data_IF_133649845697
#
_entry.id   IF_133649845697
#
_cell.length_a   1.000
_cell.length_b   1.000
_cell.length_c   1.000
_cell.angle_alpha   90.00
_cell.angle_beta   90.00
_cell.angle_gamma   90.00
#
_symmetry.space_group_name_H-M   'P 1'
#
loop_
_entity.id
_entity.type
_entity.pdbx_description
1 polymer ?
#
# COMPACT_ATOMS: atom_id res chain seq x y z
N UNK A 1 -10.66 39.28 -50.15
CA UNK A 1 -10.88 40.02 -48.75
C UNK A 1 -10.07 38.88 -48.08
N UNK A 2 -8.68 40.25 -47.88
CA UNK A 2 -7.60 39.10 -46.58
C UNK A 2 -7.19 40.92 -45.99
N UNK A 3 -7.86 40.85 -44.24
CA UNK A 3 -7.64 41.85 -43.68
C UNK A 3 -6.46 40.91 -42.65
N UNK A 4 -4.93 41.38 -42.93
CA UNK A 4 -4.21 41.39 -42.00
C UNK A 4 -4.36 42.34 -40.37
N UNK A 5 -4.79 41.68 -39.37
CA UNK A 5 -4.84 42.25 -38.47
C UNK A 5 -3.58 42.57 -37.54
N UNK A 6 -2.84 43.81 -38.16
CA UNK A 6 -1.84 44.47 -37.29
C UNK A 6 -2.22 44.08 -35.72
N UNK A 7 -1.56 42.82 -34.71
CA UNK A 7 -1.69 42.98 -33.25
C UNK A 7 -1.22 44.50 -32.37
N UNK A 8 -1.60 44.92 -31.82
CA UNK A 8 -1.48 46.52 -31.32
C UNK A 8 0.00 46.33 -30.49
N UNK A 9 0.49 47.01 -29.97
CA UNK A 9 1.74 47.03 -29.41
C UNK A 9 1.43 47.15 -27.73
N UNK A 10 0.78 47.37 -27.36
CA UNK A 10 0.12 47.59 -25.81
C UNK A 10 -0.47 46.29 -25.76
N UNK A 11 -0.31 45.23 -26.76
CA UNK A 11 -0.87 43.18 -25.66
C UNK A 11 0.94 42.53 -25.99
N UNK A 12 1.41 43.31 -26.81
CA UNK A 12 2.84 42.79 -26.84
C UNK A 12 3.71 42.75 -25.12
N UNK A 13 3.47 43.88 -24.78
CA UNK A 13 4.09 45.02 -23.52
C UNK A 13 3.27 44.06 -22.56
N UNK A 14 1.81 43.70 -22.38
CA UNK A 14 1.34 42.48 -21.34
C UNK A 14 1.73 41.01 -21.49
N UNK A 15 2.16 40.82 -22.75
CA UNK A 15 2.45 39.53 -22.66
C UNK A 15 3.79 39.41 -22.23
N UNK A 16 4.49 40.12 -22.18
CA UNK A 16 5.91 40.11 -21.93
C UNK A 16 6.00 40.32 -20.46
N UNK A 17 5.38 41.23 -19.62
CA UNK A 17 5.24 41.05 -18.34
C UNK A 17 5.11 39.87 -17.78
N UNK A 18 3.69 39.51 -18.57
CA UNK A 18 3.25 38.43 -17.51
C UNK A 18 3.94 37.11 -17.81
N UNK A 19 4.88 36.85 -18.69
CA UNK A 19 6.29 36.09 -18.76
C UNK A 19 7.15 35.82 -18.00
N UNK A 20 7.34 37.17 -18.01
CA UNK A 20 8.52 38.15 -16.45
C UNK A 20 7.94 37.55 -15.47
N UNK A 21 6.53 37.55 -14.96
CA UNK A 21 5.88 37.43 -13.76
C UNK A 21 5.97 36.07 -13.67
N UNK A 22 5.93 35.50 -14.64
CA UNK A 22 5.65 33.74 -14.54
C UNK A 22 7.01 33.22 -14.55
N UNK A 23 8.25 33.43 -15.17
CA UNK A 23 9.59 33.18 -14.79
C UNK A 23 10.03 33.83 -13.22
N UNK A 24 9.55 34.82 -12.65
CA UNK A 24 9.82 34.71 -11.54
C UNK A 24 9.18 34.35 -10.43
N UNK A 25 8.03 33.73 -10.65
CA UNK A 25 7.07 32.54 -9.67
C UNK A 25 8.05 31.57 -9.75
N UNK A 26 8.59 30.87 -10.78
CA UNK A 26 9.14 30.02 -11.60
C UNK A 26 10.25 29.68 -10.61
N UNK A 27 11.44 30.91 -10.65
CA UNK A 27 12.74 30.87 -10.31
C UNK A 27 12.05 31.11 -8.44
N UNK A 28 11.47 31.88 -7.49
CA UNK A 28 10.72 31.40 -6.98
C UNK A 28 10.44 30.67 -6.08
N UNK A 29 9.81 29.66 -6.72
CA UNK A 29 9.56 28.00 -6.44
C UNK A 29 10.73 27.11 -6.67
N UNK A 30 11.64 27.46 -7.47
CA UNK A 30 13.31 26.69 -7.31
C UNK A 30 14.26 27.17 -6.53
N UNK A 31 14.32 28.45 -6.18
CA UNK A 31 15.29 28.69 -5.22
C UNK A 31 14.25 28.36 -3.96
N UNK A 32 13.25 28.71 -3.63
CA UNK A 32 12.69 27.75 -2.64
C UNK A 32 13.28 26.32 -2.51
N UNK A 33 12.82 25.68 -3.86
CA UNK A 33 13.46 24.41 -3.26
C UNK A 33 14.72 23.86 -3.07
N UNK A 34 16.13 24.73 -2.92
CA UNK A 34 17.17 24.64 -2.88
C UNK A 34 17.76 24.96 -1.34
N UNK A 35 17.10 25.30 -0.46
CA UNK A 35 17.66 25.28 0.83
C UNK A 35 16.57 25.14 1.85
N UNK A 36 15.66 23.78 1.71
CA UNK A 36 15.20 23.30 3.61
C UNK A 36 16.17 22.77 4.01
N UNK A 37 16.94 22.87 4.30
CA UNK A 37 17.77 22.32 5.42
C UNK A 37 17.09 21.62 6.00
N UNK A 38 17.08 19.89 6.09
CA UNK A 38 16.16 19.04 6.69
C UNK A 38 16.19 19.32 8.41
N UNK A 39 15.00 20.04 8.88
CA UNK A 39 14.88 20.56 9.92
C UNK A 39 14.03 18.84 10.64
N UNK A 40 15.04 18.42 10.78
CA UNK A 40 14.59 16.94 11.78
C UNK A 40 13.35 17.44 12.66
N UNK A 41 12.35 16.77 12.64
CA UNK A 41 10.98 16.68 13.62
C UNK A 41 11.59 15.92 14.58
N UNK A 42 12.08 16.06 15.34
CA UNK A 42 12.54 14.97 16.51
C UNK A 42 11.66 15.02 17.83
N UNK A 43 10.49 15.47 17.63
CA UNK A 43 9.41 15.49 18.14
C UNK A 43 7.69 15.37 16.69
N UNK A 44 6.63 14.76 17.09
CA UNK A 44 6.38 14.02 18.62
C UNK A 44 7.62 12.46 18.39
N UNK A 45 8.08 11.99 19.69
CA UNK A 45 8.58 10.81 19.89
C UNK A 45 7.78 9.93 19.89
N UNK A 46 8.26 8.48 19.41
CA UNK A 46 7.58 6.78 19.35
C UNK A 46 7.92 6.33 20.80
N UNK A 47 6.64 5.44 20.98
CA UNK A 47 7.15 4.64 21.87
C UNK A 47 8.11 3.69 21.40
N UNK A 48 9.47 3.71 22.41
CA UNK A 48 10.65 3.42 22.60
C UNK A 48 11.04 1.43 21.63
N UNK A 49 11.73 1.08 21.35
CA UNK A 49 12.02 0.04 20.27
C UNK A 49 12.79 -1.40 21.38
N UNK A 50 12.29 -1.08 22.25
CA UNK A 50 12.21 -2.67 23.19
C UNK A 50 11.81 -3.51 22.91
N UNK A 51 11.94 -4.53 21.74
CA UNK A 51 11.74 -5.93 21.19
C UNK A 51 10.32 -6.29 21.72
N UNK A 52 9.30 -5.68 21.62
CA UNK A 52 8.27 -5.95 21.92
C UNK A 52 6.80 -6.02 20.60
N UNK A 53 7.00 -7.48 20.00
CA UNK A 53 6.81 -7.79 18.37
C UNK A 53 5.04 -7.29 18.08
N UNK A 54 4.18 -6.39 19.02
CA UNK A 54 3.06 -6.40 19.48
C UNK A 54 2.55 -4.91 18.79
N UNK A 55 3.10 -4.85 17.95
CA UNK A 55 2.98 -3.90 17.29
C UNK A 55 1.59 -3.04 17.42
N UNK A 56 1.16 -1.89 17.70
CA UNK A 56 0.12 -0.94 17.05
C UNK A 56 0.62 -0.12 15.92
N UNK A 57 0.52 -0.88 15.01
CA UNK A 57 1.12 0.16 13.49
C UNK A 57 -0.58 -0.19 12.83
N UNK A 58 -0.83 0.88 12.04
CA UNK A 58 -1.97 0.65 10.66
C UNK A 58 -1.25 -0.35 10.29
N UNK A 59 -1.89 -1.19 9.03
CA UNK A 59 -1.49 -1.82 7.78
C UNK A 59 -1.65 -1.23 6.72
N UNK A 60 -1.07 -1.51 6.30
CA UNK A 60 -1.29 -0.58 4.70
C UNK A 60 -2.55 -0.42 4.14
N UNK A 61 -3.02 0.55 3.33
CA UNK A 61 -4.47 0.42 3.05
C UNK A 61 -5.24 -0.12 4.12
N UNK A 62 -5.21 -0.16 5.71
CA UNK A 62 -6.25 -0.72 6.79
C UNK A 62 -7.57 -0.44 6.79
N UNK A 63 -8.48 -0.44 6.25
CA UNK A 63 -9.89 -0.52 6.65
C UNK A 63 -10.17 -0.69 8.13
N UNK A 64 -10.59 1.21 8.70
CA UNK A 64 -10.43 0.89 10.06
C UNK A 64 -12.20 1.47 10.18
N UNK A 65 -12.49 0.40 11.07
CA UNK A 65 -14.21 0.72 11.47
C UNK A 65 -14.65 1.79 12.64
N UNK A 66 -14.73 2.43 12.95
CA UNK A 66 -14.99 3.60 13.79
C UNK A 66 -16.41 3.59 14.54
N UNK A 67 -16.86 2.80 15.56
CA UNK A 67 -18.50 2.08 15.84
C UNK A 67 -18.52 2.62 17.26
N UNK A 68 -19.68 3.93 17.66
CA UNK A 68 -20.40 4.11 18.87
C UNK A 68 -21.15 2.85 19.54
N UNK A 69 -21.25 3.67 20.51
CA UNK A 69 -22.74 2.69 21.53
C UNK A 69 -24.10 3.67 21.27
N UNK A 70 -25.15 3.51 20.86
CA UNK A 70 -26.12 3.68 20.65
C UNK A 70 -26.53 4.87 22.21
N UNK A 71 -26.50 5.85 21.79
CA UNK A 71 -26.98 6.80 22.82
C UNK A 71 -25.77 7.63 23.49
N UNK A 72 -24.76 7.07 23.62
CA UNK A 72 -23.49 7.77 23.78
C UNK A 72 -23.01 9.23 23.39
N UNK A 73 -22.81 9.63 22.18
CA UNK A 73 -22.73 10.47 21.34
C UNK A 73 -23.88 11.23 20.89
N UNK A 74 -23.92 12.84 20.84
CA UNK A 74 -24.84 13.10 20.02
C UNK A 74 -24.31 13.33 18.68
N UNK A 75 -25.16 13.43 17.68
CA UNK A 75 -24.86 13.79 16.60
C UNK A 75 -23.76 14.79 16.47
N UNK A 76 -23.87 16.18 17.04
CA UNK A 76 -22.69 16.96 16.42
C UNK A 76 -21.43 16.38 17.21
N UNK A 77 -21.33 15.67 18.62
CA UNK A 77 -20.30 14.94 18.87
C UNK A 77 -19.73 13.98 18.14
N UNK A 78 -20.20 13.06 17.23
CA UNK A 78 -19.94 11.95 16.81
C UNK A 78 -19.12 12.42 15.10
N UNK A 79 -20.40 13.83 14.89
CA UNK A 79 -19.44 14.48 13.74
C UNK A 79 -17.79 15.30 13.88
N UNK A 80 -17.80 15.51 15.15
CA UNK A 80 -16.49 16.19 15.73
C UNK A 80 -15.38 14.77 15.22
N UNK A 81 -15.75 13.71 16.27
CA UNK A 81 -14.94 12.20 16.17
C UNK A 81 -14.51 12.45 14.57
N UNK A 82 -15.26 12.38 13.55
CA UNK A 82 -15.17 12.22 12.13
C UNK A 82 -14.23 13.18 12.16
N UNK A 83 -14.44 14.37 11.90
CA UNK A 83 -13.66 15.11 11.23
C UNK A 83 -12.30 15.11 11.95
N UNK A 84 -12.07 14.64 13.60
CA UNK A 84 -10.85 14.43 14.05
C UNK A 84 -10.12 13.56 13.02
N UNK A 85 -10.46 11.99 12.59
CA UNK A 85 -10.39 11.11 11.70
C UNK A 85 -9.52 11.84 10.25
N UNK A 86 -10.93 12.48 10.06
CA UNK A 86 -10.95 12.98 8.41
C UNK A 86 -9.45 13.86 8.49
N UNK A 87 -9.08 14.66 9.35
CA UNK A 87 -7.75 15.22 9.75
C UNK A 87 -6.79 14.56 9.61
N UNK A 88 -6.68 13.50 10.33
CA UNK A 88 -5.12 12.62 9.88
C UNK A 88 -5.50 11.82 8.80
N UNK A 89 -6.72 11.67 8.24
CA UNK A 89 -6.61 11.28 6.57
C UNK A 89 -5.72 12.20 5.95
N UNK A 90 -6.27 13.39 5.94
CA UNK A 90 -5.79 14.39 5.07
C UNK A 90 -4.42 14.75 5.39
N UNK A 91 -3.82 14.23 6.68
CA UNK A 91 -2.30 14.52 6.81
C UNK A 91 -0.98 13.96 6.60
N UNK A 92 -1.61 12.22 6.01
CA UNK A 92 -0.83 11.66 5.54
C UNK A 92 -0.16 11.63 4.07
N UNK A 93 -0.55 13.20 3.54
CA UNK A 93 -0.77 13.72 1.40
C UNK A 93 0.04 14.29 1.44
N UNK A 94 1.57 13.87 1.01
CA UNK A 94 2.35 14.24 0.17
C UNK A 94 2.18 13.21 -0.57
N UNK A 95 1.37 12.80 -0.92
CA UNK A 95 1.05 11.78 -2.73
C UNK A 95 1.92 10.60 -2.79
N UNK A 96 3.00 10.18 -1.58
CA UNK A 96 3.92 9.16 -1.82
C UNK A 96 3.38 7.78 -0.95
N UNK A 97 2.36 8.70 -0.25
CA UNK A 97 2.17 7.19 0.84
C UNK A 97 0.29 6.93 0.92
N UNK A 98 -0.03 5.98 0.79
CA UNK A 98 -1.67 6.18 0.52
C UNK A 98 -2.17 5.65 2.11
N UNK A 99 -3.35 5.89 1.69
CA UNK A 99 -4.34 6.30 3.45
C UNK A 99 -4.58 5.00 4.46
N UNK A 100 -4.43 5.35 5.49
CA UNK A 100 -5.64 4.77 6.47
C UNK A 100 -6.85 5.07 6.07
N UNK A 101 -8.11 4.60 5.57
CA UNK A 101 -9.19 5.20 5.33
C UNK A 101 -9.88 4.44 6.71
N UNK A 102 -10.19 5.71 6.81
CA UNK A 102 -11.46 5.24 8.47
C UNK A 102 -13.14 5.21 7.83
N UNK A 103 -13.76 4.31 7.92
CA UNK A 103 -14.80 3.69 7.40
C UNK A 103 -16.14 3.42 8.64
N UNK A 104 -17.35 3.17 8.48
CA UNK A 104 -18.10 2.94 9.62
C UNK A 104 -18.30 3.59 10.29
N UNK A 105 -18.74 5.07 10.81
CA UNK A 105 -19.45 5.72 11.60
C UNK A 105 -21.06 5.58 11.83
N UNK A 106 -20.86 4.04 12.25
CA UNK A 106 -21.84 3.52 13.03
C UNK A 106 -22.59 3.32 14.26
N UNK A 107 -23.61 3.25 14.95
CA UNK A 107 -24.00 3.20 15.90
C UNK A 107 -24.25 1.65 15.86
N UNK A 108 -23.78 1.01 17.44
CA UNK A 108 -23.89 0.16 17.73
C UNK A 108 -24.61 -0.32 18.29
N UNK A 109 -25.80 -1.32 18.06
CA UNK A 109 -27.20 -2.09 18.96
C UNK A 109 -26.37 -3.16 19.99
N UNK A 110 -25.38 -3.48 20.02
CA UNK A 110 -24.66 -4.27 21.02
C UNK A 110 -25.02 -3.47 22.65
N UNK A 111 -25.57 -4.16 23.42
CA UNK A 111 -25.42 -3.41 25.08
C UNK A 111 -24.21 -3.26 25.75
N UNK A 112 -24.15 -2.29 26.37
CA UNK A 112 -22.86 -2.07 27.27
C UNK A 112 -22.07 -3.55 28.18
N UNK A 113 -21.09 -3.47 28.35
CA UNK A 113 -20.57 -4.39 29.41
C UNK A 113 -20.97 -3.46 30.71
N UNK A 114 -21.44 -4.29 32.03
CA UNK A 114 -22.09 -4.13 33.10
C UNK A 114 -20.40 -3.07 33.71
N UNK A 115 -20.80 -2.03 34.43
CA UNK A 115 -19.70 -1.57 35.19
C UNK A 115 -19.50 -0.30 34.76
N UNK A 116 -19.58 0.28 33.11
CA UNK A 116 -18.98 0.52 32.18
C UNK A 116 -20.29 2.42 32.53
N UNK A 117 -19.81 3.37 32.82
CA UNK A 117 -20.78 4.80 32.36
C UNK A 117 -20.23 5.94 31.22
N UNK A 118 -18.70 5.71 31.28
CA UNK A 118 -18.52 6.64 30.17
C UNK A 118 -18.88 6.47 29.24
N UNK A 119 -18.54 7.58 28.13
CA UNK A 119 -19.19 7.78 26.70
C UNK A 119 -17.95 6.97 26.03
N UNK A 120 -18.35 6.24 24.69
CA UNK A 120 -16.82 5.02 24.62
C UNK A 120 -17.53 5.30 23.15
N UNK A 121 -16.36 4.62 22.37
CA UNK A 121 -16.38 4.72 20.51
C UNK A 121 -15.10 3.66 20.53
N UNK A 122 -15.23 2.29 19.48
CA UNK A 122 -14.19 1.75 19.24
C UNK A 122 -14.19 2.12 18.07
N UNK A 123 -12.78 1.44 18.06
CA UNK A 123 -11.81 1.90 16.56
C UNK A 123 -11.93 0.12 16.35
N UNK A 124 -12.07 -0.54 15.72
CA UNK A 124 -11.86 -2.15 14.80
C UNK A 124 -10.80 -2.22 13.75
N UNK A 125 -10.39 -2.67 13.63
CA UNK A 125 -9.49 -2.93 12.44
C UNK A 125 -10.43 -4.35 11.73
N UNK A 126 -10.36 -4.12 10.41
CA UNK A 126 -11.40 -5.50 9.71
C UNK A 126 -10.57 -6.40 9.48
N UNK A 127 -9.83 -6.66 9.73
CA UNK A 127 -8.84 -7.88 9.25
C UNK A 127 -8.91 -8.98 10.03
N UNK A 128 -8.91 -8.85 11.50
CA UNK A 128 -8.86 -10.23 12.15
C UNK A 128 -9.99 -10.94 12.67
N UNK A 129 -9.93 -12.25 11.90
CA UNK A 129 -11.05 -13.35 11.96
C UNK A 129 -10.46 -14.80 12.84
N UNK A 130 -10.26 -14.11 13.93
CA UNK A 130 -9.89 -15.00 15.02
C UNK A 130 -10.46 -14.35 16.48
N UNK A 131 -11.02 -15.84 17.31
CA UNK A 131 -11.57 -15.18 18.37
C UNK A 131 -10.23 -15.15 19.53
N UNK A 132 -9.40 -14.42 19.66
CA UNK A 132 -8.66 -14.53 20.57
C UNK A 132 -8.51 -12.65 21.08
N UNK A 133 -8.46 -13.35 22.56
CA UNK A 133 -8.77 -12.71 23.73
C UNK A 133 -8.81 -10.86 23.51
N UNK A 134 -10.03 -10.26 23.85
CA UNK A 134 -10.08 -8.93 24.00
C UNK A 134 -8.83 -8.00 25.02
N UNK A 135 -7.85 -7.56 24.46
CA UNK A 135 -7.29 -6.53 24.80
C UNK A 135 -7.61 -5.59 25.23
N UNK A 136 -8.01 -4.66 26.05
CA UNK A 136 -8.69 -3.62 26.34
C UNK A 136 -7.59 -2.25 26.17
N UNK A 137 -7.04 -1.48 25.08
CA UNK A 137 -6.12 -0.63 25.36
C UNK A 137 -7.25 0.67 25.49
N UNK A 138 -7.10 1.65 26.70
CA UNK A 138 -7.70 2.74 26.72
C UNK A 138 -7.00 3.86 26.49
N UNK A 139 -7.28 4.54 25.68
CA UNK A 139 -6.76 5.84 25.39
C UNK A 139 -7.64 7.14 26.04
N UNK A 140 -7.02 7.31 27.47
CA UNK A 140 -7.71 8.01 28.87
C UNK A 140 -7.91 9.22 29.11
N UNK A 141 -9.16 9.83 28.68
CA UNK A 141 -9.24 11.49 29.26
C UNK A 141 -9.82 10.91 30.38
N UNK A 142 -8.65 11.00 31.21
CA UNK A 142 -8.95 11.43 32.99
C UNK A 142 -8.47 9.96 33.95
N UNK A 143 -8.13 8.87 33.51
CA UNK A 143 -7.79 8.45 35.32
C UNK A 143 -6.03 8.29 35.27
N UNK A 144 -5.84 8.27 36.43
CA UNK A 144 -4.31 8.39 36.56
C UNK A 144 -3.90 6.80 36.80
N UNK A 145 -3.38 6.49 35.95
CA UNK A 145 -2.52 5.18 35.82
C UNK A 145 -2.98 3.77 35.26
N UNK A 146 -2.92 4.07 34.03
CA UNK A 146 -3.10 3.09 32.98
C UNK A 146 -1.95 2.62 32.18
N UNK A 147 -1.45 1.75 31.62
CA UNK A 147 -0.44 1.25 30.84
C UNK A 147 -0.54 1.22 29.41
N UNK A 148 -0.42 1.61 28.58
CA UNK A 148 -0.45 2.09 26.80
C UNK A 148 0.18 0.89 26.38
N UNK A 149 -0.84 0.28 25.65
CA UNK A 149 -0.45 -0.95 25.31
C UNK A 149 -1.48 -1.36 24.22
N UNK A 150 -1.59 -0.52 22.86
CA UNK A 150 -2.22 -0.80 22.08
C UNK A 150 -1.84 -2.13 21.45
N UNK A 151 -2.74 -2.92 21.98
CA UNK A 151 -2.81 -4.41 21.58
C UNK A 151 -4.37 -5.23 21.11
N UNK A 152 -4.47 -5.64 19.81
CA UNK A 152 -6.09 -5.86 19.38
C UNK A 152 -6.48 -5.49 18.81
N UNK A 153 -7.15 -6.25 17.76
CA UNK A 153 -8.73 -5.93 17.63
C UNK A 153 -9.23 -4.71 17.24
N UNK A 154 -9.47 -3.94 18.99
CA UNK A 154 -10.23 -2.81 18.90
C UNK A 154 -9.86 -2.07 19.66
N UNK A 155 -9.45 -1.08 19.92
CA UNK A 155 -9.15 0.12 20.60
C UNK A 155 -10.31 0.60 21.01
N UNK A 156 -10.31 1.02 22.30
CA UNK A 156 -11.52 1.90 23.19
C UNK A 156 -10.68 3.32 23.29
N UNK A 157 -11.56 4.37 23.16
CA UNK A 157 -11.60 5.36 23.30
C UNK A 157 -12.56 6.00 24.66
N UNK A 158 -12.14 6.01 25.18
CA UNK A 158 -12.97 6.60 26.86
C UNK A 158 -13.47 8.25 27.12
N UNK A 159 -14.33 8.97 26.73
CA UNK A 159 -14.36 10.28 26.42
C UNK A 159 -15.75 10.42 27.52
N UNK A 160 -15.16 11.15 28.99
CA UNK A 160 -16.34 12.05 29.72
C UNK A 160 -16.61 13.35 29.19
N UNK A 161 -17.42 13.31 27.91
CA UNK A 161 -17.92 13.76 27.87
C UNK A 161 -18.48 15.39 28.84
N UNK A 162 -18.70 15.02 29.78
CA UNK A 162 -19.00 16.13 30.67
C UNK A 162 -18.47 16.62 31.52
N UNK A 163 -16.75 16.56 30.86
CA UNK A 163 -16.00 17.61 31.33
C UNK A 163 -15.85 18.48 30.27
N UNK A 164 -15.92 17.95 28.73
CA UNK A 164 -16.40 19.21 27.82
C UNK A 164 -16.94 20.46 27.54
N UNK A 165 -16.62 21.64 27.31
CA UNK A 165 -17.64 22.65 27.64
C UNK A 165 -18.42 22.74 26.25
N UNK A 166 -17.68 22.51 25.03
CA UNK A 166 -18.48 22.79 23.39
C UNK A 166 -17.67 21.82 22.63
N UNK A 167 -18.15 21.78 21.53
CA UNK A 167 -17.77 20.24 20.52
C UNK A 167 -16.49 20.63 20.05
N UNK A 168 -16.15 21.62 20.11
CA UNK A 168 -14.60 21.45 19.47
C UNK A 168 -13.61 21.62 20.27
N UNK A 169 -14.07 21.45 21.50
CA UNK A 169 -12.65 20.63 22.57
C UNK A 169 -13.03 18.91 22.08
N UNK A 170 -13.71 18.63 21.88
CA UNK A 170 -13.65 17.34 21.89
C UNK A 170 -13.09 16.79 20.41
N UNK A 171 -13.68 17.45 19.27
CA UNK A 171 -12.70 17.31 18.50
C UNK A 171 -11.10 17.73 18.40
N UNK A 172 -10.22 18.09 19.75
CA UNK A 172 -9.35 18.68 19.89
C UNK A 172 -8.99 17.70 20.30
N UNK A 173 -8.94 16.98 21.87
CA UNK A 173 -9.37 15.57 22.38
C UNK A 173 -8.81 14.77 21.60
N UNK A 174 -9.73 14.44 20.34
CA UNK A 174 -9.72 13.46 19.61
C UNK A 174 -8.62 13.19 18.52
N UNK A 175 -7.99 14.53 18.11
CA UNK A 175 -6.85 14.17 17.41
C UNK A 175 -5.81 13.96 18.12
N UNK A 176 -5.57 14.59 19.02
CA UNK A 176 -4.45 13.79 20.61
C UNK A 176 -4.80 12.44 20.83
N UNK A 177 -5.39 11.85 20.53
CA UNK A 177 -6.02 10.31 20.88
C UNK A 177 -5.85 9.30 20.16
N UNK A 178 -6.39 10.37 18.72
CA UNK A 178 -5.99 9.33 17.50
C UNK A 178 -4.57 8.98 17.21
N UNK A 179 -3.71 10.41 17.45
CA UNK A 179 -2.24 10.29 17.70
C UNK A 179 -1.70 9.14 18.10
N UNK A 180 -2.20 8.33 19.43
CA UNK A 180 -1.81 7.27 20.05
C UNK A 180 -1.81 6.49 19.19
N UNK A 181 -3.03 6.16 18.93
CA UNK A 181 -3.33 5.08 17.41
C UNK A 181 -2.22 4.92 16.48
N UNK A 182 -1.37 5.70 16.16
CA UNK A 182 -0.16 6.00 15.23
C UNK A 182 0.92 6.33 15.96
N UNK A 183 0.87 5.76 17.33
CA UNK A 183 1.72 5.07 17.79
C UNK A 183 3.01 6.22 18.39
N UNK A 184 2.35 7.76 18.19
CA UNK A 184 2.60 8.79 19.25
C UNK A 184 2.68 8.63 20.30
N UNK A 185 3.84 9.47 21.49
CA UNK A 185 3.63 9.39 22.88
C UNK A 185 3.46 10.83 23.34
N UNK A 186 2.96 10.94 24.44
CA UNK A 186 2.93 12.16 24.79
C UNK A 186 3.87 13.29 25.01
N UNK A 187 3.94 13.87 25.05
CA UNK A 187 5.06 15.20 24.46
C UNK A 187 4.80 16.37 25.73
N UNK A 188 4.61 15.96 26.55
CA UNK A 188 4.24 17.16 27.83
C UNK A 188 5.41 17.94 28.23
N UNK A 189 5.21 19.34 28.11
CA UNK A 189 6.09 20.52 27.67
C UNK A 189 6.49 20.96 26.86
N UNK A 190 5.89 20.24 25.48
CA UNK A 190 6.29 20.94 24.52
C UNK A 190 5.19 21.76 23.74
N UNK A 191 5.47 22.86 23.04
CA UNK A 191 4.41 24.00 22.47
C UNK A 191 3.27 22.76 21.52
N UNK A 192 2.39 23.32 21.69
CA UNK A 192 1.07 22.78 20.60
C UNK A 192 1.26 23.18 19.14
N UNK A 193 1.96 24.30 18.75
CA UNK A 193 2.71 24.33 17.56
C UNK A 193 3.83 23.31 17.39
N UNK A 194 4.14 22.11 17.78
CA UNK A 194 5.07 21.60 17.54
C UNK A 194 4.82 20.07 17.17
N UNK A 195 3.52 19.93 18.23
CA UNK A 195 3.02 18.66 17.83
C UNK A 195 1.73 18.14 18.73
N UNK A 196 0.41 17.94 18.33
CA UNK A 196 -0.40 17.46 18.83
C UNK A 196 -0.44 16.67 19.90
N UNK A 197 0.34 15.78 20.59
CA UNK A 197 0.97 15.56 21.71
C UNK A 197 1.36 16.08 22.67
N UNK A 198 1.22 17.22 22.51
CA UNK A 198 1.71 18.40 23.49
C UNK A 198 0.44 18.46 24.22
N UNK A 199 -0.48 18.82 24.13
CA UNK A 199 -1.59 18.98 24.78
C UNK A 199 -2.90 18.49 24.10
N UNK A 200 -3.95 17.80 25.33
CA UNK A 200 -4.80 17.31 24.97
C UNK A 200 -6.24 18.43 24.15
N UNK A 201 -5.78 19.88 24.25
CA UNK A 201 -6.85 20.93 24.03
C UNK A 201 -5.71 21.36 22.43
N UNK A 202 -5.30 20.71 21.82
CA UNK A 202 -3.73 21.76 20.45
C UNK A 202 -5.04 21.94 19.39
N UNK A 203 -5.28 22.78 18.87
CA UNK A 203 -5.31 23.35 17.86
C UNK A 203 -5.26 22.18 16.30
N UNK A 204 -4.37 21.70 16.43
CA UNK A 204 -4.50 20.83 15.05
C UNK A 204 -3.19 19.83 14.72
N UNK A 205 -3.19 19.08 14.06
CA UNK A 205 -1.94 18.06 13.44
C UNK A 205 -1.10 18.83 12.85
N UNK A 206 0.10 19.05 13.29
CA UNK A 206 1.54 19.83 13.20
C UNK A 206 2.21 19.19 11.93
N UNK A 207 3.19 19.38 11.31
CA UNK A 207 3.88 18.96 10.25
C UNK A 207 5.17 18.12 10.85
N UNK A 208 5.63 18.37 12.15
CA UNK A 208 5.98 17.09 12.65
C UNK A 208 5.11 15.72 13.16
N UNK A 209 4.45 15.93 12.97
CA UNK A 209 2.95 14.88 13.77
C UNK A 209 3.26 14.00 12.26
N UNK A 210 3.37 14.56 11.49
CA UNK A 210 2.93 13.81 9.95
C UNK A 210 4.20 13.33 9.73
N UNK A 211 5.19 14.17 9.74
CA UNK A 211 6.25 13.92 9.16
C UNK A 211 7.11 11.97 10.32
N UNK A 212 7.14 12.60 11.48
CA UNK A 212 7.27 10.99 12.24
C UNK A 212 6.32 9.93 12.28
N UNK A 213 4.91 10.00 11.42
CA UNK A 213 4.08 9.61 11.19
C UNK A 213 4.54 9.10 9.66
N UNK A 214 4.60 9.35 9.20
CA UNK A 214 5.35 9.28 7.45
C UNK A 214 6.53 8.05 8.13
N UNK A 215 7.36 8.76 8.26
CA UNK A 215 8.77 7.84 8.60
C UNK A 215 8.56 6.56 9.44
N UNK A 216 7.34 6.59 9.95
CA UNK A 216 7.17 5.33 10.88
C UNK A 216 6.10 4.22 9.82
N UNK A 217 5.05 4.63 9.09
CA UNK A 217 4.24 4.52 8.52
C UNK A 217 4.50 3.79 6.75
N UNK A 218 5.36 4.98 6.38
CA UNK A 218 5.59 5.06 5.11
C UNK A 218 7.13 5.57 5.16
N UNK A 219 8.00 4.56 5.62
CA UNK A 219 9.47 5.19 5.47
C UNK A 219 9.40 5.34 4.45
N UNK A 220 10.19 6.15 3.29
CA UNK A 220 10.30 6.74 2.40
C UNK A 220 11.60 6.07 1.74
N UNK A 221 10.99 4.49 0.69
CA UNK A 221 12.10 4.06 0.13
C UNK A 221 13.14 4.93 0.28
N UNK A 222 14.24 4.49 0.59
CA UNK A 222 15.64 4.96 -0.42
C UNK A 222 15.68 5.48 -1.79
N UNK A 223 16.10 6.14 -1.74
CA UNK A 223 15.79 7.26 -3.25
C UNK A 223 16.51 6.23 -4.15
N UNK A 224 17.54 5.45 -3.71
CA UNK A 224 18.01 3.93 -4.13
C UNK A 224 18.37 3.06 -3.43
N UNK A 225 17.87 2.01 -3.74
CA UNK A 225 18.39 0.73 -2.85
C UNK A 225 20.12 0.30 -3.27
N UNK A 226 20.75 -0.01 -2.07
CA UNK A 226 22.20 -0.72 -2.92
C UNK A 226 21.90 -1.60 -4.10
N UNK A 227 23.12 -1.55 -4.49
CA UNK A 227 23.34 -2.28 -5.78
C UNK A 227 23.33 -3.99 -5.76
N UNK A 228 22.00 -4.66 -6.03
CA UNK A 228 21.49 -5.75 -5.59
C UNK A 228 20.57 -5.75 -5.16
N UNK A 229 20.07 -4.53 -4.49
CA UNK A 229 19.06 -4.65 -3.57
C UNK A 229 17.27 -4.11 -4.23
N UNK A 230 16.51 -4.39 -3.86
CA UNK A 230 15.41 -4.07 -3.71
C UNK A 230 14.73 -3.69 -2.20
N UNK A 231 13.81 -2.71 -2.26
CA UNK A 231 12.93 -2.07 -1.14
C UNK A 231 12.18 -3.10 -1.47
N UNK A 232 11.95 -3.99 0.41
CA UNK A 232 10.61 -4.31 0.88
C UNK A 232 10.05 -3.50 1.43
N UNK A 233 8.39 -3.28 1.27
CA UNK A 233 7.98 -2.81 2.53
C UNK A 233 7.35 -3.86 3.36
N UNK A 234 7.40 -5.36 3.17
CA UNK A 234 7.07 -6.16 4.37
C UNK A 234 8.03 -5.92 5.37
N UNK A 235 9.60 -5.73 4.91
CA UNK A 235 10.69 -5.92 5.52
C UNK A 235 10.63 -4.65 6.20
N UNK A 236 10.09 -3.61 5.42
CA UNK A 236 10.68 -2.01 5.88
C UNK A 236 12.09 -1.65 5.64
N UNK A 237 12.24 -2.37 4.77
CA UNK A 237 14.00 -1.94 4.11
C UNK A 237 14.40 -2.70 2.73
N UNK A 238 15.67 -1.87 2.37
CA UNK A 238 16.40 -3.05 1.45
C UNK A 238 16.66 -4.39 1.80
N UNK A 239 16.67 -5.25 0.98
CA UNK A 239 17.24 -6.45 1.66
C UNK A 239 17.36 -7.11 -0.45
N UNK A 240 18.14 -7.97 -0.03
CA UNK A 240 18.97 -9.00 -1.14
C UNK A 240 18.13 -9.70 -2.32
N UNK A 241 17.82 -8.97 -3.33
CA UNK A 241 16.53 -9.26 -4.67
C UNK A 241 17.32 -9.61 -5.78
N UNK A 242 18.14 -10.60 -6.48
CA UNK A 242 18.13 -11.49 -6.80
C UNK A 242 18.83 -13.21 -6.71
N UNK A 243 18.54 -14.28 -6.95
CA UNK A 243 18.98 -15.10 -5.99
C UNK A 243 21.01 -15.47 -6.53
N UNK A 244 21.37 -15.95 -5.89
CA UNK A 244 21.02 -17.16 -4.70
C UNK A 244 20.76 -16.65 -3.35
N UNK A 245 20.88 -15.29 -3.14
CA UNK A 245 20.81 -15.23 -1.61
C UNK A 245 19.50 -14.12 -1.11
N UNK A 246 18.12 -15.03 -1.27
CA UNK A 246 16.83 -14.32 -1.23
C UNK A 246 17.00 -13.85 0.45
N UNK A 247 16.79 -12.65 0.58
CA UNK A 247 17.07 -11.65 2.29
C UNK A 247 15.39 -11.28 1.72
N UNK A 248 14.98 -11.26 1.22
CA UNK A 248 13.58 -10.82 1.03
C UNK A 248 12.48 -11.42 1.53
N UNK A 249 12.44 -12.84 1.65
CA UNK A 249 11.62 -13.96 2.22
C UNK A 249 11.75 -13.33 3.86
N UNK A 250 10.81 -12.75 4.18
CA UNK A 250 10.26 -12.34 5.61
C UNK A 250 9.26 -13.19 6.08
N UNK A 251 8.69 -13.98 6.46
CA UNK A 251 7.31 -14.92 7.00
C UNK A 251 6.39 -13.51 7.68
N UNK A 252 5.75 -13.24 6.85
CA UNK A 252 4.34 -12.77 6.87
C UNK A 252 3.27 -13.31 7.53
N UNK A 253 3.20 -12.70 8.56
CA UNK A 253 2.42 -13.02 9.59
C UNK A 253 0.82 -13.69 9.14
N UNK A 254 0.21 -14.66 9.58
CA UNK A 254 -0.81 -15.70 9.29
C UNK A 254 -2.19 -14.71 9.65
N UNK A 255 -2.26 -13.38 9.13
CA UNK A 255 -3.27 -12.08 9.52
C UNK A 255 -3.27 -11.46 8.60
N UNK A 256 -4.21 -11.76 7.68
CA UNK A 256 -5.01 -10.96 6.46
C UNK A 256 -3.85 -10.00 5.38
N UNK A 257 -3.96 -10.40 4.31
CA UNK A 257 -3.64 -9.47 3.13
C UNK A 257 -3.06 -8.23 3.34
N UNK A 258 -1.81 -7.88 3.59
CA UNK A 258 -1.32 -7.04 3.66
C UNK A 258 -1.57 -6.41 3.38
N UNK A 259 -2.00 -5.97 1.42
CA UNK A 259 -2.33 -5.11 0.43
C UNK A 259 -3.42 -5.24 0.31
N UNK A 260 -4.63 -3.92 -0.12
CA UNK A 260 -5.67 -3.89 -0.01
C UNK A 260 -5.67 -2.63 -1.57
N UNK A 261 -5.68 -3.70 -2.96
CA UNK A 261 -5.89 -3.76 -3.56
C UNK A 261 -6.31 -3.02 -4.64
N UNK A 262 -7.68 -1.96 -3.98
CA UNK A 262 -8.89 -1.55 -4.34
C UNK A 262 -10.35 -2.48 -5.07
N UNK A 263 -10.22 -3.56 -3.89
CA UNK A 263 -11.30 -4.48 -4.37
C UNK A 263 -12.00 -4.93 -3.23
N UNK A 264 -11.82 -4.68 -1.89
CA UNK A 264 -12.35 -4.95 -0.76
C UNK A 264 -12.19 -6.10 0.07
N UNK A 265 -11.53 -6.65 -0.31
CA UNK A 265 -10.89 -8.31 -0.20
C UNK A 265 -9.68 -8.32 -0.65
N UNK A 266 -8.74 -9.31 0.10
CA UNK A 266 -7.69 -9.84 -0.30
C UNK A 266 -7.39 -10.77 -1.89
N UNK A 267 -6.95 -9.80 -2.39
CA UNK A 267 -6.64 -9.72 -4.11
C UNK A 267 -5.17 -10.13 -4.36
N UNK A 268 -5.04 -11.17 -5.08
CA UNK A 268 -3.48 -11.45 -5.38
C UNK A 268 -3.69 -11.26 -7.16
N UNK A 269 -2.43 -10.56 -7.71
CA UNK A 269 -2.73 -10.11 -8.87
C UNK A 269 -1.22 -10.40 -9.31
N UNK A 270 -1.04 -11.80 -9.70
CA UNK A 270 -0.43 -12.22 -10.74
C UNK A 270 0.07 -11.96 -12.15
N UNK A 271 0.90 -11.87 -12.89
CA UNK A 271 1.08 -11.57 -13.75
C UNK A 271 1.21 -12.50 -14.79
N UNK A 272 0.00 -12.95 -15.50
CA UNK A 272 -0.15 -13.75 -16.96
C UNK A 272 -0.18 -13.08 -18.16
N UNK A 273 0.53 -14.10 -18.73
CA UNK A 273 1.22 -13.64 -20.47
C UNK A 273 0.62 -14.46 -21.50
N UNK A 274 -0.08 -13.78 -22.15
CA UNK A 274 -0.87 -14.61 -23.51
C UNK A 274 0.33 -14.90 -24.86
N UNK A 275 0.28 -16.19 -24.17
CA UNK A 275 2.34 -16.46 -25.28
C UNK A 275 1.63 -17.24 -26.58
N UNK A 276 0.19 -17.18 -27.39
CA UNK A 276 0.05 -17.05 -28.48
C UNK A 276 -0.79 -16.25 -29.19
N UNK A 277 -0.89 -15.15 -28.27
CA UNK A 277 -1.91 -13.99 -28.77
C UNK A 277 -3.40 -14.49 -29.30
N UNK A 278 -4.04 -15.77 -28.70
CA UNK A 278 -5.01 -16.39 -28.74
C UNK A 278 -6.10 -15.91 -27.66
N UNK A 279 -5.92 -15.22 -26.75
CA UNK A 279 -6.58 -14.46 -25.58
C UNK A 279 -6.64 -15.70 -24.57
N UNK A 280 -6.33 -14.89 -23.08
CA UNK A 280 -6.91 -15.82 -21.95
C UNK A 280 -7.68 -17.10 -21.59
N UNK A 281 -7.46 -18.06 -21.28
CA UNK A 281 -8.21 -19.25 -20.98
C UNK A 281 -7.76 -19.46 -19.13
N UNK A 282 -8.76 -19.00 -18.86
CA UNK A 282 -9.14 -19.05 -16.80
C UNK A 282 -10.25 -20.32 -16.52
N UNK A 283 -10.00 -20.72 -15.54
CA UNK A 283 -10.93 -21.29 -14.33
C UNK A 283 -11.82 -20.32 -13.64
N UNK A 284 -13.03 -21.03 -13.08
CA UNK A 284 -13.52 -20.25 -12.25
C UNK A 284 -12.85 -20.62 -10.53
N UNK A 285 -12.64 -20.28 -9.27
CA UNK A 285 -12.12 -20.64 -7.94
C UNK A 285 -12.77 -22.05 -7.97
N UNK A 286 -13.44 -22.59 -8.33
CA UNK A 286 -14.18 -24.23 -7.69
C UNK A 286 -13.26 -25.02 -8.26
N UNK A 287 -13.16 -25.08 -9.71
CA UNK A 287 -12.28 -25.23 -10.66
C UNK A 287 -10.84 -25.46 -11.17
N UNK A 288 -10.66 -23.80 -9.95
CA UNK A 288 -8.85 -24.17 -10.25
C UNK A 288 -8.15 -24.97 -9.58
N UNK A 289 -7.12 -24.05 -8.84
CA UNK A 289 -5.66 -25.00 -7.94
C UNK A 289 -5.65 -25.10 -6.64
N UNK A 290 -5.00 -25.81 -6.10
CA UNK A 290 -4.66 -24.97 -4.61
C UNK A 290 -2.96 -24.35 -4.61
N UNK A 291 -2.94 -23.18 -4.26
CA UNK A 291 -1.07 -22.44 -4.33
C UNK A 291 -1.50 -21.81 -3.10
N UNK A 292 0.10 -21.47 -2.94
CA UNK A 292 -0.07 -20.96 -1.40
C UNK A 292 0.44 -19.26 -2.38
N UNK A 293 -0.61 -18.64 -2.58
CA UNK A 293 -0.57 -17.40 -3.17
C UNK A 293 -0.14 -16.11 -2.30
N UNK A 294 -0.05 -16.27 -1.38
CA UNK A 294 0.21 -14.60 -0.37
C UNK A 294 1.84 -15.12 0.08
N UNK A 295 2.34 -16.56 0.33
CA UNK A 295 3.46 -16.87 0.62
C UNK A 295 3.80 -15.99 2.53
N UNK A 296 2.90 -16.82 2.99
CA UNK A 296 2.36 -16.71 4.36
C UNK A 296 3.30 -17.61 5.04
N UNK A 297 3.08 -17.24 6.89
CA UNK A 297 3.81 -18.16 7.34
C UNK A 297 3.12 -19.68 7.72
N UNK A 298 2.22 -19.25 7.27
CA UNK A 298 1.29 -20.91 7.44
C UNK A 298 1.80 -21.68 6.54
N UNK A 299 2.03 -21.64 5.47
CA UNK A 299 2.12 -22.21 4.06
C UNK A 299 0.95 -22.79 3.48
N UNK A 300 -0.11 -22.61 4.03
CA UNK A 300 -1.58 -22.92 3.23
C UNK A 300 -1.79 -22.59 1.91
N UNK A 301 -2.54 -23.60 1.11
CA UNK A 301 -3.25 -23.42 -0.23
C UNK A 301 -3.93 -23.30 -0.45
N UNK A 302 -4.72 -21.87 -0.92
CA UNK A 302 -5.43 -21.30 -1.65
C UNK A 302 -6.17 -22.20 -2.36
N UNK A 303 -7.15 -21.97 -2.45
CA UNK A 303 -7.89 -22.62 -3.77
C UNK A 303 -8.47 -21.21 -4.88
N UNK A 304 -7.98 -21.39 -6.04
CA UNK A 304 -7.92 -20.05 -6.78
C UNK A 304 -8.54 -20.22 -8.10
N UNK A 305 -9.10 -19.67 -8.56
CA UNK A 305 -9.10 -19.75 -10.24
C UNK A 305 -7.57 -18.90 -10.81
N UNK A 306 -7.69 -20.48 -12.18
CA UNK A 306 -5.73 -20.43 -12.61
C UNK A 306 -6.23 -20.51 -14.58
N UNK A 307 -5.07 -20.36 -14.94
CA UNK A 307 -5.02 -21.03 -16.04
C UNK A 307 -5.56 -22.29 -16.54
N UNK A 308 -6.71 -22.83 -17.53
CA UNK A 308 -6.88 -23.63 -17.77
C UNK A 308 -5.80 -24.83 -18.22
N UNK A 309 -6.37 -26.19 -17.83
CA UNK A 309 -5.00 -27.32 -18.56
C UNK A 309 -4.87 -27.11 -19.99
N UNK A 310 -3.71 -27.41 -20.53
CA UNK A 310 -3.01 -27.27 -21.49
C UNK A 310 -3.27 -25.86 -22.03
N UNK A 311 -3.45 -24.91 -21.26
CA UNK A 311 -3.53 -23.41 -21.64
C UNK A 311 -1.73 -22.61 -22.32
N UNK A 312 -1.79 -22.53 -23.08
CA UNK A 312 -0.71 -21.24 -23.80
C UNK A 312 -0.30 -19.92 -22.76
N UNK A 313 -1.26 -19.85 -22.04
CA UNK A 313 -0.96 -18.59 -21.03
C UNK A 313 0.07 -18.81 -20.16
N UNK A 314 0.72 -18.06 -19.38
CA UNK A 314 2.03 -18.47 -18.62
C UNK A 314 1.66 -17.42 -17.63
N UNK A 315 2.35 -17.26 -16.56
CA UNK A 315 2.47 -17.16 -15.13
C UNK A 315 3.74 -16.87 -15.47
N UNK A 316 4.10 -14.98 -15.16
CA UNK A 316 5.45 -14.75 -15.40
C UNK A 316 6.10 -14.86 -13.37
N UNK A 317 7.55 -15.44 -13.91
CA UNK A 317 7.94 -15.43 -12.29
C UNK A 317 9.08 -15.75 -11.98
N UNK A 318 9.97 -15.43 -10.89
CA UNK A 318 11.10 -15.81 -10.56
C UNK A 318 11.29 -16.62 -9.64
N UNK A 319 12.17 -17.95 -9.57
CA UNK A 319 12.52 -18.60 -8.72
C UNK A 319 13.96 -18.18 -8.04
N UNK A 320 13.18 -17.26 -7.05
CA UNK A 320 13.84 -16.49 -5.66
C UNK A 320 14.65 -16.80 -5.05
N UNK A 321 14.15 -18.17 -4.27
CA UNK A 321 15.34 -18.50 -3.38
C UNK A 321 16.26 -19.74 -3.88
N UNK A 322 15.66 -20.22 -5.48
CA UNK A 322 16.62 -20.72 -6.13
C UNK A 322 17.15 -22.33 -5.71
N UNK A 323 15.55 -22.67 -5.58
CA UNK A 323 14.57 -24.04 -5.51
C UNK A 323 14.39 -25.08 -6.74
N UNK A 324 14.88 -24.56 -7.80
CA UNK A 324 14.45 -25.17 -8.52
C UNK A 324 12.54 -25.29 -9.13
N UNK A 325 11.87 -24.72 -8.21
CA UNK A 325 10.38 -24.55 -8.09
C UNK A 325 10.03 -23.00 -7.55
N UNK A 326 9.04 -22.66 -8.55
CA UNK A 326 7.61 -21.36 -8.16
C UNK A 326 6.92 -22.14 -6.64
N UNK A 327 7.21 -21.75 -5.34
CA UNK A 327 6.39 -22.49 -4.45
C UNK A 327 5.69 -21.54 -4.08
N UNK A 328 5.57 -20.10 -4.10
CA UNK A 328 4.29 -19.56 -3.73
C UNK A 328 4.22 -18.17 -4.64
N UNK A 329 3.57 -17.12 -3.85
CA UNK A 329 3.23 -16.08 -4.82
C UNK A 329 4.06 -14.86 -4.51
N UNK A 330 4.94 -15.04 -4.01
CA UNK A 330 5.99 -14.29 -3.85
C UNK A 330 7.38 -14.43 -4.82
N UNK A 331 6.87 -15.78 -5.14
CA UNK A 331 7.96 -16.37 -7.00
C UNK A 331 7.23 -15.65 -7.72
N UNK A 332 6.18 -15.30 -7.86
CA UNK A 332 5.45 -14.70 -8.95
C UNK A 332 5.66 -12.84 -9.28
N UNK A 333 5.55 -12.74 -10.22
CA UNK A 333 5.30 -11.03 -10.40
C UNK A 333 3.59 -10.43 -9.85
N UNK A 334 3.80 -10.49 -8.57
CA UNK A 334 2.44 -10.27 -7.93
C UNK A 334 2.39 -8.74 -7.28
N UNK A 335 1.01 -9.15 -6.73
CA UNK A 335 0.98 -7.33 -5.86
C UNK A 335 1.88 -8.41 -4.35
N UNK A 336 2.16 -9.83 -4.12
CA UNK A 336 2.90 -10.30 -2.65
C UNK A 336 4.61 -10.32 -2.95
N UNK A 337 5.16 -9.84 -3.92
CA UNK A 337 6.11 -10.22 -4.64
C UNK A 337 7.01 -8.45 -4.16
N UNK A 338 8.30 -9.04 -3.37
CA UNK A 338 8.44 -7.60 -3.16
C UNK A 338 9.07 -6.39 -4.02
N UNK A 339 8.57 -5.30 -3.63
CA UNK A 339 8.43 -4.47 -4.27
C UNK A 339 8.19 -3.13 -3.32
N UNK A 340 8.54 -1.77 -3.67
CA UNK A 340 8.78 -0.92 -3.02
C UNK A 340 7.20 -0.31 -2.42
N UNK A 341 6.53 0.32 -1.62
CA UNK A 341 5.21 0.61 -1.22
C UNK A 341 4.79 1.26 -2.27
N UNK A 342 3.31 1.04 -2.73
CA UNK A 342 2.44 1.93 -3.60
C UNK A 342 0.97 1.51 -3.32
N UNK A 343 0.74 2.38 -4.09
CA UNK A 343 -0.87 2.39 -3.77
C UNK A 343 -2.22 1.27 -4.17
N UNK A 344 -1.36 1.09 -5.37
CA UNK A 344 -1.77 -0.29 -6.63
C UNK A 344 -0.55 -1.12 -6.53
N UNK A 345 -0.04 -2.17 -5.53
CA UNK A 345 0.61 -3.25 -5.24
C UNK A 345 0.00 -4.06 -6.73
N UNK A 346 1.48 -4.35 -7.60
CA UNK A 346 0.47 -5.11 -8.78
C UNK A 346 2.09 -5.73 -9.31
N UNK A 347 1.89 -6.51 -9.83
CA UNK A 347 2.88 -7.52 -10.91
C UNK A 347 4.27 -6.91 -11.99
N UNK A 348 3.52 -5.40 -12.50
CA UNK A 348 4.15 -4.62 -13.15
C UNK A 348 5.00 -3.59 -12.24
N UNK A 349 4.63 -3.28 -10.96
CA UNK A 349 5.81 -2.54 -10.21
C UNK A 349 6.23 -3.07 -9.40
N UNK A 350 6.61 -4.64 -8.94
CA UNK A 350 7.86 -5.69 -8.86
C UNK A 350 8.38 -6.04 -10.22
N UNK A 351 8.19 -5.91 -11.32
CA UNK A 351 8.97 -6.13 -12.38
C UNK A 351 9.69 -5.22 -12.84
N UNK A 352 9.29 -3.93 -11.75
CA UNK A 352 9.98 -2.33 -12.94
C UNK A 352 11.26 -2.65 -11.72
N UNK A 353 10.76 -2.85 -10.45
CA UNK A 353 12.48 -2.88 -9.80
C UNK A 353 13.78 -3.52 -10.60
N UNK A 354 13.56 -4.35 -11.74
CA UNK A 354 14.83 -4.65 -12.47
C UNK A 354 15.27 -4.57 -13.51
N UNK A 355 14.57 -3.65 -13.90
CA UNK A 355 14.80 -2.37 -14.99
C UNK A 355 15.90 -1.03 -14.51
N UNK A 356 15.63 -0.88 -12.99
CA UNK A 356 16.58 0.21 -12.37
C UNK A 356 18.05 -0.20 -12.81
N UNK A 357 18.93 0.41 -12.95
CA UNK A 357 20.24 0.54 -12.99
C UNK A 357 21.22 -0.47 -11.37
N UNK A 358 20.41 -0.23 -10.48
CA UNK A 358 20.85 -0.88 -9.39
C UNK A 358 20.64 -2.25 -9.38
N UNK A 359 19.99 -2.74 -9.94
CA UNK A 359 19.22 -4.49 -10.73
C UNK A 359 19.99 -4.68 -11.49
N UNK A 360 21.06 -4.29 -12.12
CA UNK A 360 21.50 -4.26 -13.32
C UNK A 360 20.45 -4.41 -14.96
N UNK A 361 19.56 -3.55 -14.72
CA UNK A 361 18.64 -3.03 -16.17
C UNK A 361 19.44 -1.71 -16.18
N UNK A 362 18.75 -1.27 -17.07
CA UNK A 362 18.96 -0.04 -18.02
C UNK A 362 18.17 1.42 -18.01
N UNK A 363 16.88 1.20 -17.32
CA UNK A 363 16.01 2.41 -17.37
C UNK A 363 15.23 2.47 -18.49
N UNK A 364 14.95 2.13 -19.25
CA UNK A 364 14.64 1.91 -21.11
C UNK A 364 13.09 2.07 -20.58
N UNK A 365 12.71 1.35 -19.19
CA UNK A 365 10.98 0.48 -19.70
C UNK A 365 10.61 -0.64 -19.92
N UNK A 366 11.36 -1.56 -20.51
CA UNK A 366 11.52 -2.72 -20.93
C UNK A 366 11.83 -3.47 -19.92
N UNK A 367 11.70 -4.65 -20.20
CA UNK A 367 12.48 -5.76 -19.61
C UNK A 367 12.50 -7.01 -20.53
N UNK A 368 14.18 -6.73 -20.44
CA UNK A 368 14.51 -7.80 -22.43
C UNK A 368 15.84 -7.78 -22.31
N UNK A 369 16.92 -9.09 -23.03
CA UNK A 369 18.13 -9.20 -22.85
C UNK A 369 19.02 -8.63 -22.49
N UNK A 370 18.84 -7.07 -22.34
CA UNK A 370 19.89 -5.95 -21.42
C UNK A 370 19.55 -5.90 -20.31
N UNK A 371 18.76 -6.39 -19.65
CA UNK A 371 18.54 -6.57 -18.11
C UNK A 371 19.15 -7.99 -17.53
N UNK A 372 20.06 -7.77 -16.53
CA UNK A 372 20.31 -8.79 -15.55
C UNK A 372 19.40 -9.90 -15.49
N UNK A 373 17.68 -9.35 -15.26
CA UNK A 373 16.61 -10.52 -14.66
C UNK A 373 16.41 -10.99 -15.88
N UNK A 374 16.93 -10.84 -16.96
CA UNK A 374 15.67 -11.38 -18.30
C UNK A 374 15.88 -12.92 -18.40
N UNK A 375 16.94 -13.30 -18.68
CA UNK A 375 17.73 -14.97 -17.98
C UNK A 375 17.15 -15.73 -17.24
N UNK A 376 16.75 -14.67 -16.38
CA UNK A 376 16.18 -15.81 -15.32
C UNK A 376 14.43 -15.80 -15.14
N UNK A 377 13.99 -15.25 -15.49
CA UNK A 377 12.70 -15.22 -15.92
C UNK A 377 12.33 -16.22 -16.33
N UNK A 378 11.19 -16.78 -15.78
CA UNK A 378 10.27 -18.23 -16.46
C UNK A 378 9.45 -17.33 -17.02
N UNK A 379 8.68 -18.25 -17.95
CA UNK A 379 7.26 -18.44 -17.86
C UNK A 379 6.71 -19.79 -17.43
N UNK A 380 5.72 -19.92 -16.42
CA UNK A 380 5.24 -21.31 -15.41
C UNK A 380 3.48 -21.49 -16.32
N UNK A 381 3.81 -22.67 -17.49
CA UNK A 381 2.70 -23.22 -17.88
C UNK A 381 2.41 -24.30 -17.06
N UNK A 382 1.15 -24.25 -16.11
CA UNK A 382 0.78 -25.03 -15.67
C UNK A 382 -0.26 -26.10 -16.63
N UNK A 383 0.59 -27.24 -17.42
CA UNK A 383 -0.02 -27.68 -18.44
C UNK A 383 -1.13 -29.09 -17.85
N UNK A 384 -0.42 -29.83 -16.76
CA UNK A 384 -1.49 -30.33 -15.85
C UNK A 384 -2.39 -30.00 -14.77
N UNK A 385 -2.36 -28.65 -14.59
CA UNK A 385 -3.22 -28.00 -13.74
C UNK A 385 -3.26 -28.50 -12.65
N UNK A 386 -2.19 -28.58 -11.94
CA UNK A 386 -2.39 -28.80 -10.71
C UNK A 386 -1.63 -27.86 -9.34
N UNK A 387 -1.36 -26.90 -9.93
CA UNK A 387 -0.98 -25.69 -9.27
C UNK A 387 0.62 -26.19 -8.51
N UNK A 388 1.57 -26.85 -9.06
CA UNK A 388 2.48 -27.36 -8.33
C UNK A 388 4.06 -26.84 -9.76
N UNK A 389 4.73 -25.93 -9.44
CA UNK A 389 5.56 -25.86 -10.72
C UNK A 389 6.75 -27.20 -10.77
N UNK A 390 6.37 -27.40 -11.71
CA UNK A 390 7.04 -28.94 -12.12
C UNK A 390 8.33 -28.17 -13.67
N UNK A 391 9.49 -28.93 -13.19
CA UNK A 391 10.41 -28.66 -14.15
C UNK A 391 10.25 -27.96 -15.68
N UNK A 392 9.72 -29.50 -16.02
CA UNK A 392 8.92 -29.31 -17.06
C UNK A 392 7.72 -27.97 -18.13
N UNK A 393 7.68 -27.45 -16.86
CA UNK A 393 6.47 -26.60 -17.08
C UNK A 393 7.03 -25.17 -17.08
N UNK A 394 8.46 -24.93 -16.46
CA UNK A 394 8.87 -23.96 -16.58
C UNK A 394 9.85 -23.36 -17.75
N UNK A 395 9.50 -22.71 -18.40
CA UNK A 395 10.10 -22.38 -20.29
C UNK A 395 10.69 -20.97 -19.74
N UNK A 396 11.80 -20.52 -20.18
CA UNK A 396 12.41 -19.66 -20.64
C UNK A 396 11.33 -18.46 -21.46
N UNK A 397 11.66 -17.39 -21.04
CA UNK A 397 11.19 -16.34 -21.75
C UNK A 397 11.36 -16.91 -23.59
N UNK A 398 12.68 -16.55 -23.92
CA UNK A 398 13.16 -16.96 -25.66
C UNK A 398 12.90 -18.12 -26.23
N UNK A 399 12.02 -19.84 -24.99
CA UNK A 399 11.70 -20.70 -25.28
C UNK A 399 10.12 -20.39 -26.36
N UNK A 400 9.58 -19.98 -25.68
CA UNK A 400 8.28 -19.42 -25.91
C UNK A 400 8.13 -17.68 -26.39
N UNK A 401 9.50 -17.53 -27.45
CA UNK A 401 9.17 -16.07 -28.53
C UNK A 401 8.88 -15.04 -28.00
N UNK A 402 9.34 -14.74 -26.23
CA UNK A 402 8.99 -13.59 -25.94
C UNK A 402 10.52 -12.91 -25.79
N UNK A 403 10.57 -11.78 -25.89
CA UNK A 403 11.70 -10.73 -26.27
C UNK A 403 12.16 -9.87 -25.15
N UNK A 404 10.33 -8.91 -24.99
CA UNK A 404 10.70 -8.09 -24.34
C UNK A 404 9.37 -7.92 -23.78
N UNK A 405 9.13 -7.58 -22.53
CA UNK A 405 7.77 -7.15 -21.82
C UNK A 405 8.07 -5.55 -21.64
N UNK A 406 6.45 -5.13 -21.66
CA UNK A 406 6.62 -3.40 -21.72
C UNK A 406 6.37 -3.06 -20.29
N UNK A 407 6.81 -2.19 -19.60
CA UNK A 407 6.83 -1.16 -17.91
C UNK A 407 5.47 -0.31 -18.52
N UNK A 408 5.13 0.09 -19.39
CA UNK A 408 3.91 1.00 -19.79
C UNK A 408 2.60 0.02 -19.45
N UNK A 409 2.08 -0.17 -18.28
CA UNK A 409 1.06 -0.80 -17.76
C UNK A 409 -0.04 0.33 -18.40
N UNK A 410 -1.24 0.09 -18.34
CA UNK A 410 -2.57 0.47 -18.44
C UNK A 410 -3.33 0.11 -17.87
N UNK A 411 -4.41 0.44 -17.27
CA UNK A 411 -5.81 0.39 -16.53
C UNK A 411 -6.29 -0.29 -17.65
N UNK A 412 -6.98 -1.49 -17.68
CA UNK A 412 -8.04 -2.19 -17.87
C UNK A 412 -9.05 -2.72 -17.39
N UNK A 413 -10.36 -2.56 -17.74
CA UNK A 413 -11.49 -2.99 -17.11
C UNK A 413 -12.38 -3.96 -17.69
N UNK A 414 -11.28 -5.26 -17.84
CA UNK A 414 -11.64 -6.49 -18.44
C UNK A 414 -12.17 -7.43 -17.20
N UNK A 415 -12.88 -7.91 -17.54
CA UNK A 415 -13.38 -9.45 -16.73
C UNK A 415 -13.96 -10.45 -17.88
N UNK A 416 -13.28 -11.71 -17.20
CA UNK A 416 -14.07 -13.02 -17.86
C UNK A 416 -15.02 -13.38 -17.93
N UNK A 417 -16.00 -14.67 -18.03
CA UNK A 417 -17.01 -14.90 -17.62
C UNK A 417 -17.22 -15.90 -16.16
N UNK A 418 -15.96 -15.72 -15.70
CA UNK A 418 -16.05 -17.01 -14.35
C UNK A 418 -15.71 -15.28 -13.43
N UNK A 419 -15.06 -14.48 -13.27
CA UNK A 419 -15.30 -13.65 -12.76
C UNK A 419 -13.84 -12.59 -12.45
N UNK A 420 -12.49 -13.49 -13.70
CA UNK A 420 -11.19 -12.88 -13.02
C UNK A 420 -11.07 -11.66 -14.10
N UNK A 421 -10.63 -10.62 -13.00
CA UNK A 421 -10.27 -9.45 -13.63
C UNK A 421 -8.88 -9.01 -13.78
N UNK A 422 -8.80 -8.87 -15.02
CA UNK A 422 -7.80 -8.60 -16.16
C UNK A 422 -7.82 -6.98 -16.19
N UNK A 423 -6.60 -6.60 -14.57
CA UNK A 423 -6.69 -5.26 -14.07
C UNK A 423 -5.74 -4.15 -14.90
N UNK A 424 -4.71 -4.46 -15.16
CA UNK A 424 -3.24 -4.08 -15.59
C UNK A 424 -2.91 -4.60 -16.48
N UNK A 425 -2.52 -3.98 -17.96
CA UNK A 425 -1.87 -4.58 -18.69
C UNK A 425 -1.17 -3.86 -19.46
N UNK A 426 0.39 -4.72 -20.57
CA UNK A 426 1.24 -4.12 -20.48
C UNK A 426 1.60 -5.24 -22.45
N UNK A 427 2.30 -4.42 -22.63
CA UNK A 427 2.36 -4.96 -24.08
C UNK A 427 4.10 -5.85 -23.97
N UNK A 428 3.88 -6.98 -24.89
CA UNK A 428 4.33 -8.49 -25.35
C UNK A 428 5.24 -8.20 -26.57
N UNK A 429 6.56 -8.05 -26.40
CA UNK A 429 6.90 -8.11 -28.41
C UNK A 429 7.77 -9.15 -28.12
N UNK A 430 7.31 -10.17 -29.61
CA UNK A 430 8.18 -11.13 -29.64
C UNK A 430 9.65 -10.86 -30.33
N UNK A 431 10.62 -11.97 -31.21
CA UNK A 431 11.46 -11.59 -31.96
C UNK A 431 11.87 -10.44 -32.74
N UNK A 432 12.60 -9.53 -32.84
CA UNK A 432 12.56 -8.67 -33.84
C UNK A 432 11.71 -7.27 -33.27
N UNK A 433 11.06 -7.34 -32.36
CA UNK A 433 10.29 -6.17 -31.29
C UNK A 433 8.78 -6.10 -32.23
N UNK A 434 8.55 -7.84 -32.62
CA UNK A 434 7.09 -7.57 -33.23
C UNK A 434 5.70 -7.74 -32.62
N UNK A 435 5.06 -6.83 -32.40
CA UNK A 435 4.07 -6.73 -32.21
C UNK A 435 2.69 -8.25 -32.77
N UNK A 436 3.22 -8.85 -31.47
CA UNK A 436 2.11 -10.14 -31.94
C UNK A 436 0.93 -10.51 -32.34
N UNK A 437 0.43 -9.50 -30.99
CA UNK A 437 -0.96 -9.07 -30.39
C UNK A 437 -0.87 -9.77 -28.88
N UNK A 438 0.39 -10.14 -28.59
CA UNK A 438 0.49 -10.56 -27.14
C UNK A 438 0.27 -9.81 -26.14
N UNK A 439 -0.13 -9.64 -24.86
CA UNK A 439 -0.17 -9.44 -23.73
C UNK A 439 -0.35 -9.72 -22.36
N UNK A 440 0.33 -9.17 -21.95
CA UNK A 440 0.75 -9.26 -20.20
C UNK A 440 -0.21 -8.63 -19.38
N UNK A 441 -1.27 -9.65 -18.41
CA UNK A 441 -2.25 -8.75 -18.04
C UNK A 441 -1.87 -9.16 -16.11
N UNK A 442 -1.78 -8.48 -15.77
CA UNK A 442 -1.80 -8.13 -13.92
C UNK A 442 -3.53 -8.71 -13.43
N UNK A 443 -3.48 -9.90 -13.02
CA UNK A 443 -4.93 -10.63 -13.02
C UNK A 443 -5.32 -10.74 -11.60
N UNK A 444 -6.33 -10.31 -10.90
CA UNK A 444 -7.25 -10.77 -9.84
C UNK A 444 -7.57 -11.61 -10.09
N UNK A 445 -7.18 -13.02 -9.20
CA UNK A 445 -7.56 -14.01 -9.19
C UNK A 445 -9.00 -14.38 -7.96
N UNK A 446 -9.62 -15.31 -8.16
CA UNK A 446 -10.80 -15.45 -7.49
C UNK A 446 -10.29 -16.68 -6.10
N UNK A 447 -11.10 -16.53 -5.26
CA UNK A 447 -10.69 -17.49 -3.75
C UNK A 447 -12.40 -18.29 -3.34
#
# INVERSE_FOLDING_TARGET
MEHKMKAQPHLRFYLIILFNISLLIMFSSLINRENVSAQTCTLPITYGETNDYTRARWDYNQLVTVTFYQGDFTLDERNAIRDAFAEWETVGLSGICPNVHFEGFNESIFPRPIGYTDNTYYISRADMSYPLAAGTGTTGSSTPGGFNKIRTCRTEIRVDVTLISVTSELKEIMRHEIGHTFWLVDAYGTPSTITVMSDQRNSGITACDREVVTNLYCPIAPTECPTGQTYNSDVGGCCTDPPPTYRCDVDIPDNNCPYNIGGGNCSSTPVLIDVEGNGFQMTDAANGVDFDIDGNMDHVRERLSWTTMESDDAWLVLDRNGNGQVDNGREMFSSYAPQPASVDHNGFLALAEYDKTAKGGNNDGVIDSSDAIFQRLRLWQDTNHNGISEPEELHTLSELNVESISLDYRESRRTDRYGNTFRYRAKVYGVNHRDLGRWAYDVFLLH
#
